data_IF_702067514393
#
_entry.id   IF_702067514393
#
_cell.length_a   1.000
_cell.length_b   1.000
_cell.length_c   1.000
_cell.angle_alpha   90.00
_cell.angle_beta   90.00
_cell.angle_gamma   90.00
#
_symmetry.space_group_name_H-M   'P 1'
#
loop_
_entity.id
_entity.type
_entity.pdbx_description
1 polymer ?
#
# COMPACT_ATOMS: atom_id res chain seq x y z
N UNK A 1 -72.69 7.81 40.18
CA UNK A 1 -73.83 6.88 40.37
C UNK A 1 -73.93 6.12 38.52
N UNK A 2 -74.53 5.00 38.77
CA UNK A 2 -74.62 4.13 37.28
C UNK A 2 -73.68 3.25 36.90
N UNK A 3 -73.93 1.94 37.58
CA UNK A 3 -73.55 0.64 37.00
C UNK A 3 -74.42 0.42 35.78
N UNK A 4 -73.89 -0.17 34.66
CA UNK A 4 -74.43 -1.03 33.66
C UNK A 4 -73.49 -2.23 33.01
N UNK A 5 -74.12 -3.22 33.37
CA UNK A 5 -74.00 -4.59 33.40
C UNK A 5 -74.62 -5.12 31.53
N UNK A 6 -73.92 -5.98 31.11
CA UNK A 6 -74.84 -6.90 30.13
C UNK A 6 -74.05 -7.58 29.26
N UNK A 7 -73.70 -9.11 29.64
CA UNK A 7 -74.37 -10.49 28.90
C UNK A 7 -74.07 -10.96 27.95
N UNK A 8 -72.90 -11.75 28.07
CA UNK A 8 -73.06 -13.45 27.21
C UNK A 8 -73.33 -13.23 25.31
N UNK A 9 -72.91 -13.92 25.03
CA UNK A 9 -72.78 -15.57 24.76
C UNK A 9 -71.51 -16.10 23.66
N UNK A 10 -71.46 -17.29 23.62
CA UNK A 10 -70.56 -18.45 23.58
C UNK A 10 -71.86 -19.22 22.43
N UNK A 11 -71.23 -19.79 21.05
CA UNK A 11 -71.92 -20.59 20.52
C UNK A 11 -70.48 -20.50 18.88
N UNK A 12 -69.63 -21.72 19.04
CA UNK A 12 -69.71 -22.80 17.93
C UNK A 12 -68.98 -22.44 16.73
N UNK A 13 -67.56 -23.23 16.49
CA UNK A 13 -68.08 -24.36 15.68
C UNK A 13 -67.04 -23.83 14.39
N UNK A 14 -66.65 -24.53 13.58
CA UNK A 14 -66.29 -25.99 13.51
C UNK A 14 -64.84 -25.83 11.69
N UNK A 15 -63.74 -25.99 11.89
CA UNK A 15 -62.98 -27.26 11.47
C UNK A 15 -63.13 -26.65 9.68
N UNK A 16 -61.98 -26.45 9.25
CA UNK A 16 -60.88 -27.79 8.58
C UNK A 16 -60.19 -27.35 8.52
N UNK A 17 -58.90 -28.46 8.22
CA UNK A 17 -57.79 -29.14 8.51
C UNK A 17 -56.97 -28.78 6.95
N UNK A 18 -56.03 -28.51 6.99
CA UNK A 18 -54.74 -28.25 6.34
C UNK A 18 -53.18 -28.50 6.26
N UNK A 19 -52.99 -30.25 6.33
CA UNK A 19 -51.63 -30.38 6.62
C UNK A 19 -50.56 -29.36 6.07
N UNK A 20 -49.95 -28.79 6.55
CA UNK A 20 -48.59 -28.34 6.04
C UNK A 20 -47.58 -28.58 7.25
N UNK A 21 -46.50 -28.76 6.28
CA UNK A 21 -44.90 -29.31 6.82
C UNK A 21 -44.49 -28.88 8.47
N UNK A 22 -43.64 -29.15 9.36
CA UNK A 22 -43.55 -28.22 10.72
C UNK A 22 -42.30 -27.85 10.43
N UNK A 23 -42.42 -26.71 9.40
CA UNK A 23 -41.31 -25.57 9.46
C UNK A 23 -41.88 -24.29 10.48
N UNK A 24 -41.31 -24.65 11.90
CA UNK A 24 -41.69 -23.71 12.86
C UNK A 24 -40.63 -22.35 12.35
N UNK A 25 -41.21 -21.70 12.16
CA UNK A 25 -40.88 -20.05 12.56
C UNK A 25 -41.18 -19.76 13.79
N UNK A 26 -41.15 -18.18 14.40
CA UNK A 26 -39.94 -18.18 15.17
C UNK A 26 -39.98 -17.78 16.35
N UNK A 27 -39.39 -17.14 17.51
CA UNK A 27 -39.57 -15.93 18.83
C UNK A 27 -39.44 -15.12 18.15
N UNK A 28 -40.17 -13.91 17.63
CA UNK A 28 -40.22 -12.83 17.80
C UNK A 28 -40.84 -12.01 19.42
N UNK A 29 -39.43 -11.58 20.42
CA UNK A 29 -39.54 -10.72 21.71
C UNK A 29 -38.71 -10.14 22.09
N UNK A 30 -37.61 -9.15 21.49
CA UNK A 30 -36.98 -8.43 22.48
C UNK A 30 -35.67 -8.59 22.85
N UNK A 31 -34.78 -7.58 22.35
CA UNK A 31 -33.48 -7.59 22.35
C UNK A 31 -32.13 -8.72 22.25
N UNK A 32 -31.58 -8.70 21.33
CA UNK A 32 -30.17 -8.96 21.08
C UNK A 32 -30.16 -10.83 21.32
N UNK A 33 -30.81 -11.64 19.97
CA UNK A 33 -30.54 -12.65 19.87
C UNK A 33 -28.79 -12.84 19.15
N UNK A 34 -28.13 -12.98 19.94
CA UNK A 34 -26.74 -13.44 19.85
C UNK A 34 -26.36 -14.17 19.20
N UNK A 35 -26.34 -14.13 17.75
CA UNK A 35 -26.18 -15.58 17.23
C UNK A 35 -24.73 -15.60 17.40
N UNK A 36 -24.56 -17.18 17.95
CA UNK A 36 -22.62 -17.28 18.42
C UNK A 36 -22.33 -17.66 17.39
N UNK A 37 -21.85 -16.94 16.33
CA UNK A 37 -21.14 -17.43 14.68
C UNK A 37 -20.37 -18.38 14.99
N UNK A 38 -19.25 -18.49 16.15
CA UNK A 38 -18.61 -19.62 15.95
C UNK A 38 -19.15 -20.09 17.93
N UNK A 39 -19.22 -21.21 17.95
CA UNK A 39 -19.04 -22.22 19.31
C UNK A 39 -17.49 -22.86 19.48
N UNK A 40 -16.96 -22.41 20.05
CA UNK A 40 -15.66 -22.48 20.42
C UNK A 40 -15.64 -23.99 21.28
N UNK A 41 -15.25 -24.71 20.44
CA UNK A 41 -14.93 -25.99 21.35
C UNK A 41 -13.74 -26.04 22.13
N UNK A 42 -13.35 -26.72 23.54
CA UNK A 42 -11.99 -26.38 24.07
C UNK A 42 -11.02 -26.89 23.36
N UNK A 43 -11.25 -28.34 22.90
CA UNK A 43 -10.77 -29.18 22.17
C UNK A 43 -10.19 -29.13 21.15
N UNK A 44 -10.83 -27.66 20.42
CA UNK A 44 -11.01 -27.57 18.87
C UNK A 44 -10.59 -26.24 18.73
N UNK A 45 -9.73 -25.68 19.55
CA UNK A 45 -9.09 -24.27 19.24
C UNK A 45 -7.97 -24.44 18.48
N UNK A 46 -8.18 -23.90 17.45
CA UNK A 46 -7.61 -23.56 16.38
C UNK A 46 -6.07 -22.96 16.85
N UNK A 47 -5.00 -24.38 16.08
CA UNK A 47 -3.44 -23.66 16.74
C UNK A 47 -3.36 -22.32 16.56
N UNK A 48 -3.02 -21.88 18.13
CA UNK A 48 -2.60 -20.47 18.12
C UNK A 48 -1.19 -20.27 17.49
N UNK A 49 -1.24 -19.68 16.26
CA UNK A 49 0.04 -19.60 15.15
C UNK A 49 1.03 -18.92 16.21
N UNK A 50 2.07 -19.27 16.80
CA UNK A 50 3.08 -18.67 17.69
C UNK A 50 3.56 -18.12 16.15
N UNK A 51 3.59 -16.61 16.06
CA UNK A 51 4.24 -15.72 15.34
C UNK A 51 5.31 -15.31 15.47
N UNK A 52 6.49 -15.57 15.12
CA UNK A 52 7.62 -14.94 15.64
C UNK A 52 7.55 -13.52 15.20
N UNK A 53 8.57 -12.44 15.85
CA UNK A 53 8.56 -10.92 15.89
C UNK A 53 9.49 -11.23 14.63
N UNK A 54 9.98 -11.89 13.84
CA UNK A 54 11.30 -11.78 13.22
C UNK A 54 10.56 -11.35 11.47
N UNK A 55 11.24 -10.38 11.24
CA UNK A 55 11.01 -10.25 9.39
C UNK A 55 10.58 -11.59 8.64
N UNK A 56 10.07 -11.08 7.45
CA UNK A 56 9.29 -12.62 6.50
C UNK A 56 10.95 -12.62 6.20
N UNK A 57 10.81 -14.04 6.09
CA UNK A 57 11.85 -15.09 5.10
C UNK A 57 11.82 -14.47 3.87
N UNK A 58 12.70 -14.52 3.46
CA UNK A 58 13.34 -14.38 1.71
C UNK A 58 13.89 -15.80 1.45
N UNK A 59 13.72 -15.65 -0.53
CA UNK A 59 13.87 -16.94 -1.07
C UNK A 59 15.94 -17.03 -1.03
N UNK A 60 16.21 -16.29 -0.90
CA UNK A 60 17.86 -16.19 -0.41
C UNK A 60 17.96 -16.84 0.82
N UNK A 61 17.20 -16.64 2.05
CA UNK A 61 17.20 -17.15 2.78
C UNK A 61 17.10 -18.92 2.90
N UNK A 62 15.71 -18.59 2.32
CA UNK A 62 15.27 -20.56 1.93
C UNK A 62 16.60 -21.21 1.84
N UNK A 63 16.63 -20.81 0.37
CA UNK A 63 17.94 -21.22 -0.13
C UNK A 63 19.36 -21.37 0.73
N UNK A 64 19.63 -20.57 1.21
CA UNK A 64 20.83 -20.92 2.39
C UNK A 64 20.67 -21.93 3.90
N UNK A 65 19.69 -21.50 4.42
CA UNK A 65 19.07 -22.66 5.32
C UNK A 65 18.90 -24.22 4.51
N UNK A 66 18.34 -24.61 3.39
CA UNK A 66 18.62 -25.36 2.70
C UNK A 66 19.97 -26.05 2.43
N UNK A 67 20.41 -25.53 2.04
CA UNK A 67 21.90 -25.46 1.70
C UNK A 67 22.84 -25.91 2.89
N UNK A 68 22.43 -25.55 4.21
CA UNK A 68 23.23 -25.54 5.35
C UNK A 68 22.63 -26.99 6.37
N UNK A 69 21.58 -27.66 5.33
CA UNK A 69 20.82 -29.19 5.96
C UNK A 69 19.74 -28.91 6.46
N UNK A 70 19.19 -27.36 7.45
CA UNK A 70 17.70 -27.44 7.78
C UNK A 70 16.84 -28.71 7.78
N UNK A 71 16.26 -29.25 8.47
CA UNK A 71 15.31 -30.40 7.98
C UNK A 71 13.76 -29.47 7.54
N UNK A 72 13.05 -30.17 6.48
CA UNK A 72 12.69 -29.53 5.65
C UNK A 72 11.02 -29.19 6.38
N UNK A 73 10.66 -29.65 7.25
CA UNK A 73 9.48 -30.00 8.54
C UNK A 73 9.81 -28.91 9.47
N UNK A 74 11.50 -28.15 9.83
CA UNK A 74 11.72 -27.20 10.36
C UNK A 74 11.35 -25.67 9.73
N UNK A 75 11.98 -25.48 7.94
CA UNK A 75 11.60 -25.07 7.53
C UNK A 75 10.40 -24.42 7.10
N UNK A 76 9.68 -25.34 6.96
CA UNK A 76 7.62 -25.09 6.82
C UNK A 76 7.23 -24.83 8.09
N UNK A 77 7.60 -25.00 9.34
CA UNK A 77 7.15 -24.31 10.71
C UNK A 77 7.56 -22.91 10.61
N UNK A 78 9.00 -22.89 9.73
CA UNK A 78 9.63 -21.05 10.16
C UNK A 78 8.59 -20.62 8.99
N UNK A 79 8.06 -20.93 7.92
CA UNK A 79 7.31 -20.07 6.65
C UNK A 79 6.08 -19.95 7.38
N UNK A 80 5.52 -20.93 8.01
CA UNK A 80 4.10 -20.85 8.51
C UNK A 80 4.02 -19.92 9.81
N UNK A 81 5.06 -19.91 10.19
CA UNK A 81 5.43 -18.79 12.37
C UNK A 81 5.72 -17.35 11.40
N UNK A 82 6.56 -17.15 10.60
CA UNK A 82 7.38 -16.10 9.77
C UNK A 82 6.74 -15.33 8.35
N UNK A 83 5.99 -16.18 7.93
CA UNK A 83 5.80 -15.76 6.53
C UNK A 83 6.79 -16.02 5.44
N UNK A 84 6.59 -15.67 4.28
CA UNK A 84 7.77 -15.57 3.40
C UNK A 84 7.72 -14.21 2.41
N UNK A 85 8.71 -13.49 2.33
CA UNK A 85 8.54 -12.65 1.69
C UNK A 85 9.41 -12.76 0.20
N UNK A 86 8.57 -13.74 -0.72
CA UNK A 86 9.31 -14.86 -1.52
C UNK A 86 8.47 -14.98 -2.67
N UNK A 87 8.95 -15.47 -3.64
CA UNK A 87 8.49 -15.79 -5.03
C UNK A 87 7.80 -16.88 -5.23
N UNK A 88 6.25 -16.57 -5.22
CA UNK A 88 5.94 -18.04 -4.84
C UNK A 88 4.85 -18.21 -6.59
N UNK A 89 5.25 -17.52 -7.44
CA UNK A 89 4.74 -17.67 -8.77
C UNK A 89 5.72 -18.83 -9.50
N UNK A 90 4.83 -19.02 -10.68
CA UNK A 90 5.85 -20.38 -11.16
C UNK A 90 7.12 -20.57 -11.38
N UNK A 91 7.98 -19.33 -12.20
CA UNK A 91 9.09 -19.12 -12.30
C UNK A 91 10.17 -19.07 -10.77
N UNK A 92 8.95 -18.62 -10.02
CA UNK A 92 10.16 -18.25 -8.42
C UNK A 92 10.14 -19.75 -7.83
N UNK A 93 8.80 -20.80 -7.90
CA UNK A 93 9.39 -22.05 -7.31
C UNK A 93 9.92 -22.71 -8.11
N UNK A 94 9.86 -22.67 -9.56
CA UNK A 94 11.10 -23.94 -10.40
C UNK A 94 12.21 -23.19 -9.97
N UNK A 95 12.80 -21.76 -9.43
CA UNK A 95 14.39 -21.35 -9.41
C UNK A 95 14.53 -21.85 -8.22
N UNK A 96 13.36 -22.06 -7.23
CA UNK A 96 13.91 -22.86 -5.76
C UNK A 96 13.83 -24.23 -5.92
N UNK A 97 12.93 -25.17 -7.06
CA UNK A 97 13.28 -26.04 -7.18
C UNK A 97 15.13 -26.43 -7.69
N UNK A 98 15.45 -25.70 -8.54
CA UNK A 98 16.39 -26.16 -9.03
C UNK A 98 17.92 -25.35 -8.05
N UNK A 99 17.57 -24.71 -7.06
CA UNK A 99 18.90 -24.39 -5.96
C UNK A 99 18.56 -25.44 -5.17
N UNK A 100 17.69 -26.54 -5.11
CA UNK A 100 17.65 -28.16 -4.23
C UNK A 100 16.92 -27.59 -3.22
N UNK A 101 15.93 -26.67 -2.85
CA UNK A 101 14.73 -26.71 -1.94
C UNK A 101 14.03 -27.99 -2.00
N UNK A 102 14.02 -28.19 -0.69
CA UNK A 102 12.82 -29.29 -0.63
C UNK A 102 11.11 -29.30 -1.37
N UNK A 103 10.69 -30.04 -1.63
CA UNK A 103 9.06 -30.03 -2.79
C UNK A 103 8.14 -29.71 -1.19
N UNK A 104 8.37 -29.94 0.07
CA UNK A 104 7.62 -29.66 1.37
C UNK A 104 7.89 -28.07 1.64
N UNK A 105 8.71 -27.73 1.39
CA UNK A 105 8.95 -26.43 1.45
C UNK A 105 8.90 -25.53 0.57
N UNK A 106 8.57 -26.24 -0.58
CA UNK A 106 8.32 -25.43 -1.67
C UNK A 106 6.96 -25.00 -1.38
N UNK A 107 5.91 -25.69 -1.26
CA UNK A 107 4.58 -26.25 -0.81
C UNK A 107 4.46 -25.18 -0.29
N UNK A 108 4.60 -24.89 1.11
CA UNK A 108 4.65 -23.67 2.15
C UNK A 108 5.00 -22.74 1.39
N UNK A 109 5.72 -22.47 0.91
CA UNK A 109 6.01 -21.13 0.37
C UNK A 109 4.89 -20.88 -0.42
N UNK A 110 4.17 -21.99 -1.55
CA UNK A 110 3.11 -21.20 -2.35
C UNK A 110 1.31 -21.09 -1.57
N UNK A 111 1.91 -21.52 -0.74
CA UNK A 111 0.53 -21.83 0.57
C UNK A 111 0.60 -20.36 1.62
N UNK A 112 1.82 -20.14 2.04
CA UNK A 112 2.34 -18.99 3.46
C UNK A 112 3.11 -17.98 3.00
N UNK A 113 3.72 -17.85 1.56
CA UNK A 113 4.17 -16.63 0.67
C UNK A 113 3.26 -15.17 1.35
N UNK A 114 3.61 -13.86 1.09
CA UNK A 114 3.02 -12.80 1.20
C UNK A 114 2.63 -12.39 0.02
N UNK A 115 1.41 -11.96 -0.37
CA UNK A 115 1.02 -11.35 -1.46
C UNK A 115 1.77 -10.50 -2.75
N UNK A 116 1.95 -11.06 -3.89
CA UNK A 116 2.97 -10.36 -4.80
C UNK A 116 2.28 -8.41 -4.51
N UNK A 117 3.62 -7.59 -4.65
CA UNK A 117 3.37 -6.50 -4.79
C UNK A 117 2.77 -5.84 -6.06
N UNK A 118 1.54 -5.31 -5.69
CA UNK A 118 1.41 -4.67 -7.01
C UNK A 118 1.63 -3.21 -7.46
N UNK A 119 1.36 -2.58 -6.20
CA UNK A 119 1.49 -0.52 -6.21
C UNK A 119 3.03 -0.18 -5.40
N UNK A 120 3.49 0.57 -5.72
CA UNK A 120 4.55 1.65 -5.23
C UNK A 120 3.65 2.68 -4.58
N UNK A 121 3.62 2.32 -3.00
CA UNK A 121 3.40 3.19 -2.38
C UNK A 121 4.47 4.63 -2.75
N UNK A 122 3.98 5.95 -2.78
CA UNK A 122 5.04 6.90 -2.86
C UNK A 122 4.71 8.02 -2.12
N UNK A 123 5.41 8.79 -1.23
CA UNK A 123 4.99 10.11 -0.81
C UNK A 123 6.29 11.06 -1.27
N UNK A 124 5.24 12.03 -1.97
CA UNK A 124 6.37 13.17 -2.57
C UNK A 124 6.39 14.30 -1.54
N UNK A 125 7.22 14.99 -0.82
CA UNK A 125 7.73 15.70 -0.14
C UNK A 125 8.27 17.13 -1.02
N UNK A 126 7.24 18.61 -1.60
CA UNK A 126 8.04 19.47 -1.86
C UNK A 126 8.36 20.14 -0.61
N UNK A 127 9.80 20.46 -1.05
CA UNK A 127 10.04 21.73 -0.26
C UNK A 127 10.59 23.35 -0.76
N UNK A 128 10.31 23.84 -0.55
CA UNK A 128 10.31 25.43 -1.22
C UNK A 128 10.77 26.39 -0.38
N UNK A 129 12.13 27.05 -0.43
CA UNK A 129 12.87 28.17 0.22
C UNK A 129 12.46 29.54 -0.37
N UNK A 130 11.91 30.28 0.57
CA UNK A 130 11.42 31.62 0.34
C UNK A 130 10.65 31.99 -0.56
N UNK A 131 10.12 32.88 -0.37
CA UNK A 131 8.76 33.21 -0.36
C UNK A 131 8.22 33.48 -2.22
N UNK A 132 7.28 32.54 -2.60
CA UNK A 132 6.90 32.94 -3.76
C UNK A 132 5.32 32.00 -3.75
N UNK A 133 4.31 32.10 -4.82
CA UNK A 133 3.48 31.91 -5.26
C UNK A 133 3.61 31.00 -6.93
N UNK A 134 4.84 31.32 -7.36
CA UNK A 134 4.26 30.23 -8.35
C UNK A 134 5.54 29.33 -9.13
N UNK A 135 6.18 28.45 -9.54
CA UNK A 135 7.13 27.79 -9.97
C UNK A 135 7.10 28.16 -11.61
N UNK A 136 8.42 28.18 -11.83
CA UNK A 136 9.21 28.20 -13.31
C UNK A 136 8.83 27.30 -14.25
N UNK A 137 8.94 26.29 -13.68
CA UNK A 137 8.37 24.77 -14.30
C UNK A 137 7.24 24.46 -13.57
N UNK A 138 5.92 24.42 -13.51
CA UNK A 138 5.18 24.25 -13.24
C UNK A 138 4.56 22.94 -13.19
N UNK A 139 5.25 21.87 -13.24
CA UNK A 139 4.84 20.57 -13.15
C UNK A 139 6.03 19.71 -12.63
N UNK A 140 5.70 18.67 -11.57
CA UNK A 140 6.73 17.61 -11.75
C UNK A 140 6.69 16.23 -12.17
N UNK A 141 7.19 15.89 -12.33
CA UNK A 141 6.89 14.21 -13.18
C UNK A 141 8.01 13.17 -12.35
N UNK A 142 7.44 12.47 -12.05
CA UNK A 142 8.10 11.06 -11.74
C UNK A 142 7.39 9.89 -13.31
N UNK A 143 8.83 9.73 -13.46
CA UNK A 143 8.99 8.52 -14.41
C UNK A 143 9.09 7.65 -14.02
N UNK A 144 8.72 6.37 -14.05
CA UNK A 144 9.25 4.91 -14.06
C UNK A 144 9.02 3.79 -15.19
N UNK A 145 10.73 2.85 -15.27
CA UNK A 145 10.27 2.15 -16.62
C UNK A 145 9.39 0.64 -15.90
N UNK A 146 8.49 0.53 -16.69
CA UNK A 146 7.76 -0.86 -16.05
C UNK A 146 7.59 -1.67 -17.15
N UNK A 147 8.80 -1.77 -17.54
CA UNK A 147 9.40 -2.51 -19.09
C UNK A 147 8.82 -1.82 -20.44
N UNK A 148 7.68 -2.63 -21.27
CA UNK A 148 7.58 -2.03 -22.42
C UNK A 148 6.98 -0.62 -22.21
N UNK A 149 6.27 -0.29 -21.15
CA UNK A 149 5.39 1.30 -20.63
C UNK A 149 6.48 1.79 -19.70
N UNK A 150 6.45 3.21 -20.01
CA UNK A 150 7.05 4.24 -18.96
C UNK A 150 5.43 4.80 -18.07
N UNK A 151 5.30 4.51 -16.85
CA UNK A 151 4.59 4.66 -15.93
C UNK A 151 5.24 6.57 -15.02
N UNK A 152 3.60 7.49 -15.27
CA UNK A 152 4.25 9.18 -15.45
C UNK A 152 3.07 9.25 -14.33
N UNK A 153 3.89 9.52 -13.36
CA UNK A 153 2.94 10.33 -12.14
C UNK A 153 3.25 12.01 -12.20
N UNK A 154 2.16 12.78 -11.98
CA UNK A 154 2.46 14.33 -12.53
C UNK A 154 2.06 15.01 -11.62
N UNK A 155 2.49 16.27 -10.80
CA UNK A 155 1.97 16.85 -9.88
C UNK A 155 2.05 18.59 -10.18
N UNK A 156 0.73 19.26 -10.23
CA UNK A 156 0.81 20.83 -10.94
C UNK A 156 1.07 21.54 -9.86
N UNK A 157 2.72 21.36 -9.91
CA UNK A 157 3.56 22.47 -8.82
C UNK A 157 2.62 24.30 -8.49
N UNK A 158 1.87 24.47 -9.46
CA UNK A 158 1.45 25.95 -9.96
C UNK A 158 -0.25 25.96 -9.25
N UNK A 159 -0.57 25.13 -9.38
CA UNK A 159 -1.92 24.43 -8.71
C UNK A 159 -1.72 24.37 -7.02
N UNK A 160 -1.08 23.32 -6.68
CA UNK A 160 -0.85 23.34 -5.31
C UNK A 160 -0.11 24.48 -4.28
N UNK A 161 0.43 25.90 -4.57
CA UNK A 161 1.18 26.55 -4.45
C UNK A 161 -0.50 27.92 -4.18
N UNK A 162 -1.32 27.80 -4.97
CA UNK A 162 -1.96 28.85 -5.53
C UNK A 162 -3.28 28.28 -4.39
N UNK A 163 -3.46 27.26 -3.82
CA UNK A 163 -4.69 26.91 -2.79
C UNK A 163 -3.84 26.77 -1.53
N UNK A 164 -4.69 27.07 -0.49
CA UNK A 164 -4.29 26.82 0.82
C UNK A 164 -5.04 25.49 0.68
N UNK A 165 -3.53 24.52 1.00
CA UNK A 165 -3.47 23.15 0.95
C UNK A 165 -3.69 22.23 2.48
N UNK A 166 -4.61 21.93 2.61
CA UNK A 166 -4.37 20.97 4.27
C UNK A 166 -2.94 20.27 4.79
N UNK A 167 -2.27 20.21 3.79
CA UNK A 167 -1.17 19.29 3.60
C UNK A 167 0.39 20.24 3.53
N UNK A 168 0.04 21.59 3.72
CA UNK A 168 1.09 22.42 3.26
C UNK A 168 1.53 22.37 5.03
N UNK A 169 2.90 22.79 5.20
CA UNK A 169 3.32 23.19 6.71
C UNK A 169 4.53 24.16 6.48
N UNK A 170 4.58 24.97 7.38
CA UNK A 170 5.80 26.10 7.39
C UNK A 170 6.37 25.32 8.53
N UNK A 171 7.73 24.42 8.10
CA UNK A 171 8.88 24.16 8.62
C UNK A 171 9.93 24.49 8.74
N UNK A 172 10.26 25.03 10.36
CA UNK A 172 11.56 25.66 10.36
C UNK A 172 12.62 24.74 10.14
N UNK A 173 13.72 25.09 9.05
CA UNK A 173 14.96 24.31 8.94
C UNK A 173 16.18 25.65 9.34
N UNK A 174 15.34 26.44 10.41
CA UNK A 174 16.58 27.22 10.73
C UNK A 174 17.57 25.91 11.05
N UNK A 175 18.86 26.78 10.66
CA UNK A 175 20.29 26.25 11.64
C UNK A 175 20.24 27.19 12.75
N UNK A 176 20.97 27.20 13.91
CA UNK A 176 21.72 27.91 14.83
C UNK A 176 21.94 29.43 14.45
N UNK A 177 22.36 29.49 13.51
CA UNK A 177 22.82 30.69 12.71
C UNK A 177 22.31 31.39 11.30
N UNK A 178 21.09 30.93 10.69
CA UNK A 178 20.49 31.11 9.89
C UNK A 178 19.21 30.93 10.02
N UNK A 179 17.78 31.54 10.48
CA UNK A 179 16.59 31.45 10.10
C UNK A 179 16.38 31.15 8.25
N UNK A 180 16.02 29.86 8.57
CA UNK A 180 15.39 29.17 6.69
C UNK A 180 14.01 28.80 7.19
N UNK A 181 12.61 29.38 6.86
CA UNK A 181 11.25 28.66 6.78
C UNK A 181 11.16 27.83 5.71
N UNK A 182 11.09 26.98 5.95
CA UNK A 182 10.78 26.30 4.55
C UNK A 182 9.42 26.00 4.34
N UNK A 183 8.16 25.89 3.08
CA UNK A 183 7.08 25.72 2.72
C UNK A 183 6.82 24.25 2.69
N UNK A 184 6.32 23.70 2.68
CA UNK A 184 6.34 22.11 2.77
C UNK A 184 4.85 21.70 2.63
N UNK A 185 4.97 20.58 1.53
CA UNK A 185 3.54 20.03 0.95
C UNK A 185 4.09 18.63 0.98
N UNK A 186 3.09 17.82 1.61
CA UNK A 186 3.30 16.66 1.44
C UNK A 186 2.23 15.59 1.08
N UNK A 187 2.52 15.02 -0.34
CA UNK A 187 1.27 14.23 -1.22
C UNK A 187 1.47 13.10 -1.03
N UNK A 188 0.23 12.13 -0.94
CA UNK A 188 0.60 10.63 -0.90
C UNK A 188 0.14 10.02 -2.57
N UNK A 189 0.79 8.97 -3.02
CA UNK A 189 0.27 8.52 -4.68
C UNK A 189 0.86 7.03 -4.51
N UNK A 190 -0.12 6.77 -5.39
CA UNK A 190 0.43 5.31 -5.90
C UNK A 190 0.67 4.59 -6.95
N UNK A 191 1.79 4.14 -7.39
CA UNK A 191 2.17 3.66 -8.59
C UNK A 191 1.92 2.46 -9.18
N UNK A 192 0.63 1.96 -9.84
CA UNK A 192 0.98 0.63 -10.36
C UNK A 192 2.30 -0.05 -10.74
N UNK A 193 2.66 -1.32 -10.46
CA UNK A 193 4.11 -1.44 -11.17
C UNK A 193 4.00 -3.27 -11.26
N UNK A 194 4.23 -3.63 -13.06
CA UNK A 194 3.65 -4.71 -13.27
C UNK A 194 5.53 -5.59 -13.23
N UNK A 195 6.27 -5.23 -13.68
CA UNK A 195 7.67 -5.98 -13.78
C UNK A 195 8.02 -5.59 -12.43
N UNK A 196 9.07 -7.16 -11.94
CA UNK A 196 9.44 -6.81 -10.12
C UNK A 196 11.13 -6.52 -10.89
N UNK A 197 12.09 -6.31 -10.03
CA UNK A 197 13.43 -6.23 -10.02
C UNK A 197 13.82 -4.63 -10.83
N UNK A 198 14.68 -4.64 -11.24
CA UNK A 198 15.38 -3.18 -11.12
C UNK A 198 14.71 -2.11 -12.14
N UNK A 199 14.25 -0.83 -11.88
CA UNK A 199 13.74 -0.36 -11.94
C UNK A 199 14.59 1.06 -12.34
N UNK A 200 14.60 2.11 -13.53
CA UNK A 200 14.51 3.26 -13.47
C UNK A 200 13.95 4.22 -13.37
N UNK A 201 13.58 5.26 -12.65
CA UNK A 201 12.76 6.12 -12.02
C UNK A 201 13.69 7.59 -12.62
N UNK A 202 13.40 8.43 -13.17
CA UNK A 202 13.34 9.59 -13.96
C UNK A 202 12.58 10.87 -13.32
N UNK A 203 13.07 11.88 -12.10
CA UNK A 203 12.47 13.08 -11.60
C UNK A 203 12.69 14.18 -12.30
N UNK A 204 11.71 14.97 -13.19
CA UNK A 204 11.84 15.97 -13.80
C UNK A 204 10.96 16.80 -13.55
N UNK A 205 11.46 18.61 -13.66
CA UNK A 205 10.88 19.46 -13.74
C UNK A 205 10.17 20.24 -15.08
N UNK A 206 9.20 20.05 -15.34
CA UNK A 206 8.97 21.16 -17.24
C UNK A 206 7.75 21.51 -16.71
N UNK A 207 7.65 22.89 -17.92
CA UNK A 207 6.61 23.54 -17.89
C UNK A 207 5.25 23.08 -19.12
N UNK A 208 5.81 21.77 -19.71
CA UNK A 208 4.97 21.15 -20.54
C UNK A 208 3.94 20.26 -19.22
N UNK A 209 2.30 20.60 -19.70
CA UNK A 209 1.77 19.59 -19.20
C UNK A 209 1.18 18.44 -19.47
N UNK A 210 1.90 18.06 -20.97
CA UNK A 210 1.45 16.69 -21.29
C UNK A 210 2.34 15.57 -21.87
N UNK A 211 3.70 15.51 -21.01
CA UNK A 211 4.79 14.19 -20.90
C UNK A 211 4.20 13.61 -19.99
N UNK A 212 4.32 12.32 -21.07
CA UNK A 212 3.97 10.67 -20.99
C UNK A 212 5.26 10.00 -21.37
N UNK A 213 6.18 10.66 -21.82
CA UNK A 213 7.69 9.52 -21.93
C UNK A 213 9.21 10.77 -21.53
N UNK A 214 10.34 10.36 -20.99
CA UNK A 214 11.23 11.01 -20.89
C UNK A 214 11.82 11.76 -21.77
N UNK A 215 11.92 11.20 -23.07
CA UNK A 215 12.43 11.07 -24.52
C UNK A 215 11.43 12.91 -24.94
N UNK A 216 10.66 12.78 -24.45
CA UNK A 216 9.93 14.12 -24.61
C UNK A 216 10.16 15.71 -23.97
N UNK A 217 11.39 15.13 -23.29
CA UNK A 217 11.79 16.24 -22.18
C UNK A 217 12.88 17.07 -23.16
N UNK A 218 12.85 18.42 -22.92
CA UNK A 218 13.87 19.20 -24.02
C UNK A 218 15.14 19.19 -23.15
N UNK A 219 16.36 19.37 -23.66
CA UNK A 219 17.84 19.29 -23.46
C UNK A 219 18.16 19.97 -21.90
N UNK A 220 17.18 21.25 -21.81
CA UNK A 220 17.58 21.80 -20.38
C UNK A 220 16.80 20.94 -19.37
N UNK A 221 15.56 20.70 -19.61
CA UNK A 221 14.94 19.79 -18.50
C UNK A 221 15.53 18.73 -18.36
N UNK A 222 16.63 17.62 -18.98
CA UNK A 222 17.05 16.92 -19.04
C UNK A 222 18.33 16.65 -18.13
N UNK A 223 18.95 18.08 -18.54
CA UNK A 223 20.31 18.47 -17.53
C UNK A 223 20.15 18.50 -16.07
N UNK A 224 18.63 18.97 -16.07
CA UNK A 224 18.20 19.25 -14.62
C UNK A 224 17.23 18.44 -14.01
N UNK A 225 17.05 16.90 -14.74
CA UNK A 225 16.21 15.82 -13.95
C UNK A 225 17.31 14.81 -13.42
N UNK A 226 16.91 14.03 -12.26
CA UNK A 226 17.67 13.26 -11.27
C UNK A 226 16.81 11.94 -11.74
N UNK A 227 17.96 11.03 -11.75
CA UNK A 227 17.85 9.40 -12.14
C UNK A 227 18.26 8.21 -11.02
N UNK A 228 17.37 7.59 -10.86
CA UNK A 228 17.85 6.87 -9.54
C UNK A 228 17.28 5.15 -10.38
N UNK A 229 18.01 4.37 -9.42
CA UNK A 229 17.90 3.10 -9.65
C UNK A 229 16.54 2.52 -8.41
N UNK A 230 15.96 1.59 -8.40
CA UNK A 230 14.96 1.38 -7.44
C UNK A 230 15.01 -0.62 -8.06
N UNK A 231 14.70 -1.36 -6.77
CA UNK A 231 14.93 -2.66 -6.93
C UNK A 231 13.18 -3.38 -6.19
N UNK A 232 12.49 -3.23 -7.15
CA UNK A 232 11.11 -3.44 -6.83
C UNK A 232 10.24 -4.77 -6.59
N UNK A 233 10.67 -5.50 -5.22
CA UNK A 233 10.73 -7.09 -4.79
C UNK A 233 9.75 -7.20 -5.30
N UNK A 234 9.00 -8.10 -5.42
CA UNK A 234 7.72 -9.28 -5.66
C UNK A 234 6.68 -9.53 -4.31
N UNK A 235 6.91 -9.41 -3.08
CA UNK A 235 6.28 -9.73 -2.06
C UNK A 235 7.32 -8.64 -1.41
N UNK A 236 6.51 -7.87 -0.56
CA UNK A 236 7.34 -6.92 0.66
C UNK A 236 6.32 -6.67 1.75
N UNK A 237 6.56 -6.51 2.75
CA UNK A 237 5.59 -6.18 4.18
C UNK A 237 5.11 -4.41 4.01
N UNK A 238 6.20 -4.10 3.51
CA UNK A 238 6.66 -2.82 3.56
C UNK A 238 6.62 -2.04 2.34
N UNK A 239 5.91 -1.06 1.51
CA UNK A 239 5.98 -0.38 -0.15
C UNK A 239 6.20 0.96 -0.25
N UNK A 240 6.90 1.71 1.02
CA UNK A 240 6.89 2.98 1.01
C UNK A 240 8.14 3.71 0.18
N UNK A 241 8.05 4.50 -0.75
CA UNK A 241 9.24 5.43 -1.08
C UNK A 241 9.17 7.02 -1.26
N UNK A 242 9.86 7.25 -0.91
CA UNK A 242 10.08 8.60 -0.15
C UNK A 242 10.53 9.64 -1.67
N UNK A 243 9.88 10.80 -2.16
CA UNK A 243 10.55 11.40 -3.53
C UNK A 243 10.36 13.14 -2.61
N UNK A 244 11.70 13.35 -2.53
CA UNK A 244 11.97 14.52 -1.69
C UNK A 244 12.12 15.93 -2.83
N UNK A 245 11.50 16.56 -2.87
CA UNK A 245 11.86 17.47 -4.40
C UNK A 245 12.25 19.13 -3.71
N UNK A 246 13.06 19.40 -4.21
CA UNK A 246 13.38 20.66 -3.87
C UNK A 246 13.21 21.84 -4.74
N UNK A 247 12.88 23.03 -4.23
CA UNK A 247 12.60 24.38 -5.01
C UNK A 247 12.93 25.64 -4.24
N UNK A 248 13.91 26.41 -4.70
CA UNK A 248 14.12 27.45 -4.56
C UNK A 248 13.99 28.59 -5.35
N UNK A 249 13.95 29.78 -4.71
CA UNK A 249 13.95 31.25 -5.52
C UNK A 249 14.85 31.23 -6.55
N UNK A 250 14.35 31.35 -7.66
CA UNK A 250 14.74 31.81 -9.01
C UNK A 250 15.84 32.90 -9.30
N UNK A 251 17.39 33.09 -9.10
CA UNK A 251 17.91 34.17 -9.02
C UNK A 251 17.71 35.22 -10.22
N UNK A 252 16.97 34.88 -11.49
CA UNK A 252 16.58 35.62 -12.41
C UNK A 252 15.23 35.90 -12.69
N UNK A 253 14.43 34.86 -11.89
CA UNK A 253 12.98 35.04 -12.05
C UNK A 253 12.43 35.53 -10.40
N UNK A 254 12.37 36.72 -9.55
CA UNK A 254 12.59 36.26 -8.01
C UNK A 254 11.76 36.46 -7.39
N UNK A 255 10.29 36.20 -8.32
CA UNK A 255 9.18 35.93 -7.62
C UNK A 255 8.40 34.25 -8.46
N UNK A 256 9.34 33.94 -8.88
CA UNK A 256 9.12 32.13 -9.21
C UNK A 256 10.31 31.67 -8.04
N UNK A 257 9.84 29.94 -7.87
CA UNK A 257 10.67 28.85 -7.48
C UNK A 257 10.98 28.06 -8.67
N UNK A 258 11.90 28.27 -8.50
CA UNK A 258 13.07 27.26 -9.66
C UNK A 258 13.19 25.56 -8.98
N UNK A 259 13.25 24.83 -9.47
CA UNK A 259 13.69 23.36 -9.19
C UNK A 259 15.35 22.76 -9.13
N UNK A 260 15.66 22.31 -8.20
CA UNK A 260 16.77 22.63 -7.65
C UNK A 260 17.51 20.64 -7.59
N UNK A 261 16.72 19.99 -7.75
CA UNK A 261 16.89 18.59 -7.37
C UNK A 261 15.98 17.99 -6.66
N UNK A 262 16.27 16.09 -6.52
CA UNK A 262 15.35 15.97 -5.29
C UNK A 262 16.18 14.58 -5.21
N UNK A 263 15.59 13.97 -4.18
CA UNK A 263 16.37 12.94 -3.24
C UNK A 263 15.30 11.92 -3.68
N UNK A 264 15.83 10.21 -3.81
CA UNK A 264 14.50 9.39 -3.67
C UNK A 264 14.90 8.63 -3.27
N UNK A 265 14.06 7.59 -2.17
CA UNK A 265 14.87 6.59 -1.30
C UNK A 265 13.31 5.24 -1.45
N UNK A 266 13.74 4.01 -1.21
CA UNK A 266 12.72 3.44 -0.97
C UNK A 266 13.23 2.37 0.32
N UNK A 267 12.21 1.81 0.88
CA UNK A 267 12.28 1.02 1.88
C UNK A 267 11.28 0.04 1.78
N UNK A 268 12.42 -1.11 1.91
CA UNK A 268 11.41 -2.73 1.88
C UNK A 268 12.06 -3.38 3.67
N UNK A 269 11.31 -4.45 3.24
CA UNK A 269 11.46 -4.75 4.69
C UNK A 269 12.56 -6.19 4.33
#
# INVERSE_FOLDING_TARGET
>A
MSIAALLVATALAQATTARGMPGYFPPTGGAGATINIVQWDANSLPKVYERSDQLPITDGEITKLSKAGFEPDELVKMIEQRRCACDASADGLITLREAGVDRRVISAISLHALKPNRFLSLQVTLDFTGESRSAREAYLYFFIDDGDVTRVLTANVDDLLKRSNAHETMVDKSDLLIAKTVRRIVLAGQVPLKKYGAHTVLVASSANPSLTHPSQLTNQERVGAQTYSLDYPRSSLQSLCLLTAGYKRDAVLTYRWRFVGSRFECEWN
#
